data_IF_955602858898
#
_entry.id   IF_955602858898
#
_cell.length_a   1.000
_cell.length_b   1.000
_cell.length_c   1.000
_cell.angle_alpha   90.00
_cell.angle_beta   90.00
_cell.angle_gamma   90.00
#
_symmetry.space_group_name_H-M   'P 1'
#
loop_
_entity.id
_entity.type
_entity.pdbx_description
1 polymer ?
#
# COMPACT_ATOMS: atom_id res chain seq x y z
N UNK A 1 19.89 11.77 -15.01
CA UNK A 1 18.18 11.70 -15.00
C UNK A 1 17.57 12.55 -16.16
N UNK A 2 16.72 11.82 -17.11
CA UNK A 2 16.00 12.79 -18.04
C UNK A 2 15.33 13.00 -18.01
N UNK A 3 14.54 14.27 -17.02
CA UNK A 3 13.61 15.06 -16.50
C UNK A 3 12.49 15.04 -17.61
N UNK A 4 11.21 14.39 -17.79
CA UNK A 4 10.43 15.26 -18.41
C UNK A 4 9.52 16.31 -17.38
N UNK A 5 9.27 17.42 -18.54
CA UNK A 5 8.58 18.63 -17.78
C UNK A 5 7.38 18.53 -17.02
N UNK A 6 6.60 16.85 -17.50
CA UNK A 6 5.36 16.61 -16.42
C UNK A 6 6.09 16.14 -15.08
N UNK A 7 7.12 15.83 -15.17
CA UNK A 7 7.71 15.25 -13.71
C UNK A 7 7.87 13.30 -13.57
N UNK A 8 7.31 13.04 -15.06
CA UNK A 8 7.33 11.61 -15.14
C UNK A 8 8.49 11.39 -15.21
N UNK A 9 9.20 10.11 -14.41
CA UNK A 9 10.18 9.70 -14.12
C UNK A 9 10.67 8.28 -15.74
N UNK A 10 11.11 8.27 -16.58
CA UNK A 10 11.11 7.22 -17.61
C UNK A 10 12.17 5.97 -17.46
N UNK A 11 12.45 4.93 -18.37
CA UNK A 11 13.57 4.33 -18.30
C UNK A 11 14.16 4.60 -19.45
N UNK A 12 15.45 4.74 -18.88
CA UNK A 12 16.24 5.24 -20.52
C UNK A 12 16.76 3.99 -21.00
N UNK A 13 16.52 2.87 -20.93
CA UNK A 13 16.61 1.40 -22.12
C UNK A 13 15.14 0.83 -22.39
N UNK A 14 14.26 1.32 -21.96
CA UNK A 14 13.01 0.83 -22.46
C UNK A 14 11.93 1.96 -22.23
N UNK A 15 10.55 1.69 -23.05
CA UNK A 15 9.93 2.65 -23.48
C UNK A 15 8.99 2.86 -21.79
N UNK A 16 9.06 2.22 -20.86
CA UNK A 16 7.99 2.11 -19.64
C UNK A 16 8.62 3.25 -18.86
N UNK A 17 7.71 3.54 -17.63
CA UNK A 17 8.18 4.52 -16.24
C UNK A 17 9.53 3.93 -16.21
N UNK A 18 9.98 4.77 -14.76
CA UNK A 18 11.60 4.13 -14.08
C UNK A 18 11.05 3.05 -13.25
N UNK A 19 11.64 2.45 -13.34
CA UNK A 19 11.09 1.10 -12.63
C UNK A 19 12.42 0.67 -11.62
N UNK A 20 12.76 1.26 -10.86
CA UNK A 20 13.94 1.09 -9.91
C UNK A 20 15.14 0.16 -10.27
N UNK A 21 15.47 -0.98 -9.52
CA UNK A 21 16.22 -1.43 -9.82
C UNK A 21 15.79 -3.15 -10.77
N UNK A 22 14.36 -2.92 -10.89
CA UNK A 22 13.89 -4.06 -11.40
C UNK A 22 14.48 -3.89 -13.33
N UNK A 23 14.57 -5.46 -13.42
CA UNK A 23 14.71 -5.17 -15.28
C UNK A 23 13.84 -4.93 -16.11
N UNK A 24 14.22 -4.49 -17.26
CA UNK A 24 13.63 -4.01 -18.37
C UNK A 24 12.25 -5.04 -18.40
N UNK A 25 12.91 -7.08 -18.90
CA UNK A 25 12.36 -7.40 -18.81
C UNK A 25 10.91 -7.92 -17.82
N UNK A 26 11.21 -7.58 -16.46
CA UNK A 26 10.72 -8.02 -15.49
C UNK A 26 9.98 -6.78 -14.79
N UNK A 27 10.26 -5.52 -15.38
CA UNK A 27 9.33 -4.34 -15.10
C UNK A 27 8.01 -4.70 -16.25
N UNK A 28 8.34 -5.19 -17.71
CA UNK A 28 7.36 -5.24 -18.46
C UNK A 28 6.14 -6.32 -18.17
N UNK A 29 7.18 -7.57 -17.26
CA UNK A 29 6.20 -8.61 -16.58
C UNK A 29 5.09 -7.85 -15.50
N UNK A 30 5.77 -7.80 -14.86
CA UNK A 30 4.87 -6.51 -13.53
C UNK A 30 4.09 -5.61 -13.93
N UNK A 31 3.87 -4.88 -15.27
CA UNK A 31 3.21 -3.95 -15.68
C UNK A 31 2.38 -4.66 -16.20
N UNK A 32 2.21 -5.82 -16.83
CA UNK A 32 1.31 -6.41 -17.51
C UNK A 32 0.20 -7.27 -16.58
N UNK A 33 1.12 -7.68 -15.88
CA UNK A 33 0.33 -8.45 -14.45
C UNK A 33 -0.91 -7.69 -14.12
N UNK A 34 -0.19 -6.02 -13.51
CA UNK A 34 -0.64 -5.07 -13.00
C UNK A 34 -2.16 -4.62 -14.17
N UNK A 35 -1.78 -4.44 -15.45
CA UNK A 35 -2.50 -3.90 -16.19
C UNK A 35 -3.79 -5.00 -16.67
N UNK A 36 -3.67 -6.56 -16.08
CA UNK A 36 -4.34 -7.30 -16.29
C UNK A 36 -5.63 -7.05 -14.95
N UNK A 37 -5.02 -7.01 -13.71
CA UNK A 37 -5.58 -6.44 -12.38
C UNK A 37 -6.19 -5.31 -12.54
N UNK A 38 -6.41 -4.61 -13.71
CA UNK A 38 -7.00 -3.22 -13.94
C UNK A 38 -6.30 -2.10 -12.89
N UNK A 39 -5.08 -1.96 -12.62
CA UNK A 39 -4.41 -1.15 -12.23
C UNK A 39 -3.37 -1.02 -13.30
N UNK A 40 -3.75 -0.08 -14.78
CA UNK A 40 -3.13 0.35 -15.94
C UNK A 40 -1.80 0.85 -15.74
N UNK A 41 -1.85 1.96 -15.16
CA UNK A 41 -0.67 2.61 -14.13
C UNK A 41 -0.04 2.66 -12.58
N UNK A 42 1.27 2.66 -12.36
CA UNK A 42 1.80 3.19 -10.98
C UNK A 42 1.35 4.27 -10.82
N UNK A 43 0.46 5.39 -11.51
CA UNK A 43 -0.43 6.56 -11.17
C UNK A 43 -1.72 6.45 -11.23
N UNK A 44 -2.25 5.32 -11.89
CA UNK A 44 -3.76 5.25 -11.80
C UNK A 44 -4.84 5.09 -10.27
N UNK A 45 -5.38 5.59 -10.03
CA UNK A 45 -6.56 5.86 -8.49
C UNK A 45 -6.52 4.56 -8.75
N UNK A 46 -6.62 3.43 -7.29
CA UNK A 46 -7.14 2.07 -7.36
C UNK A 46 -8.54 2.13 -7.62
N UNK A 47 -9.05 0.90 -8.11
CA UNK A 47 -10.66 0.88 -8.46
C UNK A 47 -11.07 0.20 -6.98
N UNK A 48 -11.53 0.94 -6.32
CA UNK A 48 -12.66 0.68 -4.76
C UNK A 48 -12.43 -0.96 -4.63
N UNK A 49 -13.01 -1.49 -6.01
CA UNK A 49 -13.78 -2.23 -5.99
C UNK A 49 -12.85 -3.88 -6.27
N UNK A 50 -11.47 -3.56 -6.40
CA UNK A 50 -10.53 -4.25 -6.22
C UNK A 50 -10.29 -4.85 -4.70
N UNK A 51 -10.73 -4.03 -3.45
CA UNK A 51 -10.35 -4.14 -2.04
C UNK A 51 -11.62 -4.83 -1.43
N UNK A 52 -11.21 -5.76 -0.62
CA UNK A 52 -12.31 -6.26 0.11
C UNK A 52 -12.19 -5.91 1.58
N UNK A 53 -12.92 -4.99 1.93
CA UNK A 53 -12.42 -3.97 3.72
C UNK A 53 -13.44 -5.31 4.21
N UNK A 54 -13.14 -4.74 5.67
CA UNK A 54 -13.84 -5.30 7.25
C UNK A 54 -13.77 -6.94 6.91
N UNK A 55 -13.08 -7.39 6.77
CA UNK A 55 -12.68 -9.05 6.44
C UNK A 55 -12.29 -9.38 7.91
N UNK A 56 -12.92 -10.36 8.23
CA UNK A 56 -12.59 -11.01 9.59
C UNK A 56 -12.38 -12.67 9.21
N UNK A 57 -11.27 -13.23 10.07
CA UNK A 57 -10.70 -14.66 9.67
C UNK A 57 -11.55 -15.76 11.08
N UNK A 58 -12.44 -16.47 10.35
CA UNK A 58 -12.75 -17.53 11.32
C UNK A 58 -11.53 -18.09 12.06
N UNK A 59 -12.06 -18.39 13.23
CA UNK A 59 -10.89 -18.84 14.79
C UNK A 59 -10.67 -19.86 14.42
N UNK A 60 -11.58 -21.24 13.56
CA UNK A 60 -11.07 -22.29 13.69
C UNK A 60 -10.73 -23.15 12.25
N UNK A 61 -11.04 -22.41 11.06
CA UNK A 61 -10.89 -22.71 9.65
C UNK A 61 -9.90 -21.65 8.97
N UNK A 62 -10.20 -20.37 9.47
CA UNK A 62 -8.84 -19.21 8.82
C UNK A 62 -9.21 -18.55 7.58
N UNK A 63 -10.59 -18.87 7.25
CA UNK A 63 -11.60 -18.59 6.01
C UNK A 63 -11.84 -17.01 6.18
N UNK A 64 -11.48 -15.80 5.29
CA UNK A 64 -11.85 -14.29 5.53
C UNK A 64 -13.38 -14.41 5.43
N UNK A 65 -14.40 -13.68 6.19
CA UNK A 65 -15.91 -13.60 5.80
C UNK A 65 -15.55 -12.08 6.15
N UNK A 66 -17.02 -11.47 5.16
CA UNK A 66 -16.74 -10.14 5.15
C UNK A 66 -18.52 -10.07 5.97
N UNK A 67 -18.51 -9.48 6.80
CA UNK A 67 -20.13 -8.92 7.30
C UNK A 67 -21.03 -8.05 6.22
N UNK A 68 -22.05 -8.62 5.85
CA UNK A 68 -23.26 -7.78 4.72
C UNK A 68 -24.35 -6.81 5.61
N UNK A 69 -24.09 -7.22 6.71
CA UNK A 69 -25.03 -6.10 8.29
C UNK A 69 -25.28 -7.19 9.03
N UNK A 70 -25.54 -6.24 10.09
CA UNK A 70 -25.89 -7.01 11.49
C UNK A 70 -25.09 -7.22 12.40
N UNK A 71 -25.56 -8.25 13.13
CA UNK A 71 -24.97 -8.38 14.88
C UNK A 71 -23.13 -8.91 14.62
N UNK A 72 -22.76 -8.75 15.67
CA UNK A 72 -21.21 -8.88 15.65
C UNK A 72 -21.11 -11.05 15.97
N UNK A 73 -22.57 -11.31 15.69
CA UNK A 73 -22.23 -12.95 15.89
C UNK A 73 -22.59 -13.37 14.64
N UNK A 74 -21.13 -14.09 14.19
CA UNK A 74 -21.40 -14.52 12.75
C UNK A 74 -21.33 -16.29 12.78
N UNK A 75 -21.78 -17.16 12.31
CA UNK A 75 -21.21 -18.61 12.05
C UNK A 75 -20.82 -18.49 10.83
N UNK A 76 -19.20 -18.95 10.70
CA UNK A 76 -18.32 -19.45 9.34
C UNK A 76 -19.53 -20.59 8.88
N UNK A 77 -19.00 -20.86 7.52
CA UNK A 77 -19.62 -21.72 7.00
C UNK A 77 -18.67 -23.51 7.23
N UNK A 78 -17.62 -23.12 8.17
CA UNK A 78 -17.40 -24.63 8.59
C UNK A 78 -18.50 -24.79 10.40
N UNK A 79 -19.57 -23.88 11.19
CA UNK A 79 -20.61 -24.19 11.80
C UNK A 79 -19.96 -23.56 12.88
N UNK A 80 -18.34 -23.11 13.31
CA UNK A 80 -18.25 -22.35 14.32
C UNK A 80 -18.65 -21.22 14.81
N UNK A 81 -18.86 -20.64 15.40
CA UNK A 81 -19.71 -19.37 16.07
C UNK A 81 -18.49 -18.55 16.49
N UNK A 82 -18.46 -17.39 16.02
CA UNK A 82 -17.57 -16.01 15.88
C UNK A 82 -17.80 -14.92 16.35
N UNK A 83 -16.93 -14.32 16.99
CA UNK A 83 -17.34 -12.47 17.30
C UNK A 83 -16.64 -11.90 16.18
N UNK A 84 -17.79 -11.01 15.30
CA UNK A 84 -16.94 -10.65 14.04
C UNK A 84 -16.61 -9.27 14.02
N UNK A 85 -16.45 -8.73 15.18
CA UNK A 85 -15.35 -7.89 15.84
C UNK A 85 -13.95 -7.88 16.03
N UNK A 86 -13.59 -8.96 16.97
CA UNK A 86 -12.76 -9.25 17.38
C UNK A 86 -12.04 -10.74 16.78
N UNK A 87 -12.50 -11.39 15.77
CA UNK A 87 -12.33 -13.11 15.49
C UNK A 87 -12.21 -13.99 16.41
N UNK A 88 -12.42 -14.15 17.70
CA UNK A 88 -12.56 -15.18 18.83
C UNK A 88 -13.63 -15.80 18.89
N UNK A 89 -13.82 -17.09 18.95
CA UNK A 89 -14.89 -18.33 19.23
C UNK A 89 -15.35 -17.23 20.12
N UNK A 90 -17.21 -17.31 19.68
CA UNK A 90 -17.61 -16.46 20.94
C UNK A 90 -18.58 -18.06 22.02
N UNK A 91 -17.83 -17.70 22.98
CA UNK A 91 -18.16 -18.67 24.28
C UNK A 91 -18.91 -17.57 25.11
N UNK A 92 -19.34 -18.06 26.74
CA UNK A 92 -20.18 -17.24 27.62
C UNK A 92 -19.09 -16.11 28.54
N UNK A 93 -17.89 -16.26 27.83
CA UNK A 93 -16.91 -14.95 28.77
C UNK A 93 -17.09 -14.02 27.81
N UNK A 94 -17.21 -14.25 26.46
CA UNK A 94 -16.84 -13.23 25.74
C UNK A 94 -18.21 -12.05 25.63
N UNK A 95 -19.31 -13.17 25.21
CA UNK A 95 -20.66 -12.64 25.85
C UNK A 95 -20.89 -11.39 27.34
N UNK A 96 -20.32 -12.29 27.86
CA UNK A 96 -19.82 -11.05 29.33
C UNK A 96 -18.99 -9.85 29.36
N UNK A 97 -18.71 -9.41 28.15
CA UNK A 97 -17.46 -8.42 27.96
C UNK A 97 -16.42 -8.70 27.72
N UNK A 98 -15.88 -9.85 27.28
CA UNK A 98 -14.30 -9.92 26.81
C UNK A 98 -13.90 -9.42 25.71
N UNK A 99 -14.46 -8.92 25.08
CA UNK A 99 -14.51 -8.02 23.61
C UNK A 99 -13.89 -7.16 23.71
N UNK A 100 -12.78 -6.88 23.33
CA UNK A 100 -11.61 -6.06 23.83
C UNK A 100 -10.76 -4.93 22.09
N UNK A 101 -11.22 -5.93 21.27
CA UNK A 101 -10.04 -5.63 20.12
C UNK A 101 -11.37 -5.86 19.13
N UNK A 102 -11.13 -4.83 17.76
CA UNK A 102 -11.30 -4.85 16.31
C UNK A 102 -10.21 -5.27 15.35
N UNK A 103 -10.02 -6.83 14.60
CA UNK A 103 -9.30 -7.15 14.12
C UNK A 103 -9.58 -7.08 12.87
N UNK A 104 -10.26 -6.36 11.69
CA UNK A 104 -10.39 -6.36 10.57
C UNK A 104 -9.20 -6.40 9.82
N UNK A 105 -9.19 -6.76 8.38
CA UNK A 105 -8.72 -6.96 7.53
C UNK A 105 -8.78 -6.68 6.06
N UNK A 106 -8.13 -5.94 5.65
CA UNK A 106 -8.67 -6.12 3.77
C UNK A 106 -8.00 -6.53 2.88
N UNK A 107 -8.59 -7.16 2.10
CA UNK A 107 -7.56 -8.22 0.91
C UNK A 107 -8.34 -7.42 -0.38
N UNK A 108 -6.78 -7.14 -1.09
CA UNK A 108 -7.10 -7.07 -2.68
C UNK A 108 -6.96 -8.66 -3.46
N UNK A 109 -8.12 -7.87 -3.97
CA UNK A 109 -8.37 -9.17 -5.09
C UNK A 109 -7.59 -9.45 -6.18
N UNK A 110 -6.72 -10.35 -6.30
CA UNK A 110 -5.85 -10.59 -7.70
C UNK A 110 -6.34 -11.72 -8.33
N UNK A 111 -6.29 -11.65 -9.61
CA UNK A 111 -6.59 -12.77 -10.70
C UNK A 111 -4.88 -13.42 -10.85
N UNK A 112 -4.90 -14.21 -10.05
CA UNK A 112 -3.43 -14.96 -9.89
C UNK A 112 -4.01 -16.54 -10.51
N UNK A 113 -4.99 -16.55 -11.36
CA UNK A 113 -4.95 -17.52 -12.84
C UNK A 113 -3.76 -17.27 -13.61
N UNK A 114 -2.66 -18.20 -13.41
CA UNK A 114 -1.59 -19.11 -14.10
C UNK A 114 -1.00 -18.65 -15.59
N UNK A 115 -2.12 -17.44 -16.10
CA UNK A 115 -1.11 -17.08 -17.67
C UNK A 115 -0.85 -15.47 -17.69
N UNK A 116 -0.59 -15.49 -16.39
CA UNK A 116 -0.02 -14.00 -16.19
C UNK A 116 1.25 -13.85 -16.51
N UNK A 117 2.09 -13.46 -17.60
CA UNK A 117 3.24 -13.50 -17.59
C UNK A 117 4.37 -12.87 -16.65
N UNK A 118 4.26 -12.99 -15.48
CA UNK A 118 5.24 -12.41 -14.29
C UNK A 118 5.69 -13.40 -13.61
N UNK A 119 6.29 -14.72 -14.54
CA UNK A 119 6.68 -15.85 -13.91
C UNK A 119 7.72 -15.95 -13.08
N UNK A 120 8.05 -14.38 -12.87
CA UNK A 120 9.88 -14.32 -12.68
C UNK A 120 9.31 -14.18 -11.18
N UNK A 121 8.43 -14.09 -10.84
CA UNK A 121 7.55 -13.42 -9.45
C UNK A 121 7.13 -14.87 -8.83
N UNK A 122 6.83 -14.78 -7.52
CA UNK A 122 6.24 -15.25 -6.41
C UNK A 122 4.65 -14.82 -6.32
N UNK A 123 3.69 -15.72 -5.82
CA UNK A 123 2.71 -15.12 -5.67
C UNK A 123 2.76 -14.35 -4.23
N UNK A 124 3.41 -14.55 -3.41
CA UNK A 124 3.71 -13.63 -2.41
C UNK A 124 4.20 -12.37 -2.47
N UNK A 125 5.41 -12.29 -3.35
CA UNK A 125 5.96 -10.93 -3.69
C UNK A 125 4.82 -9.94 -4.67
N UNK A 126 4.43 -10.62 -5.37
CA UNK A 126 3.24 -9.88 -6.38
C UNK A 126 1.94 -9.44 -5.62
N UNK A 127 1.31 -9.68 -4.38
CA UNK A 127 0.60 -9.75 -3.46
C UNK A 127 1.04 -8.69 -2.81
N UNK A 128 2.34 -9.05 -2.14
CA UNK A 128 3.05 -8.05 -1.09
C UNK A 128 3.25 -6.66 -1.92
N UNK A 129 3.87 -6.11 -3.19
CA UNK A 129 4.12 -5.48 -4.19
C UNK A 129 2.59 -4.58 -4.40
N UNK A 130 1.80 -5.00 -4.80
CA UNK A 130 0.43 -4.52 -4.80
C UNK A 130 -0.16 -3.87 -3.46
N UNK A 131 -0.36 -4.81 -2.66
CA UNK A 131 -1.00 -4.35 -1.08
C UNK A 131 -0.38 -3.17 -0.91
N UNK A 132 1.32 -3.02 -0.81
CA UNK A 132 1.88 -1.44 -1.01
C UNK A 132 1.42 -0.14 -1.81
N UNK A 133 1.00 -0.85 -3.21
CA UNK A 133 0.75 0.03 -4.29
C UNK A 133 -1.19 0.85 -3.61
N UNK A 134 -1.55 0.10 -2.91
CA UNK A 134 -2.94 0.00 -2.32
C UNK A 134 -2.68 0.50 -1.38
N UNK A 135 -1.84 0.71 -0.48
CA UNK A 135 -1.78 1.41 0.85
C UNK A 135 -1.53 2.65 0.57
N UNK A 136 -0.22 3.22 0.02
CA UNK A 136 0.15 4.22 -0.75
C UNK A 136 -0.70 4.90 -1.63
N UNK A 137 -1.76 4.77 -2.81
CA UNK A 137 -3.04 5.19 -3.06
C UNK A 137 -3.97 5.57 -2.35
N UNK A 138 -4.03 5.19 -1.38
CA UNK A 138 -5.09 5.45 -0.49
C UNK A 138 -4.72 6.71 0.12
N UNK A 139 -3.50 6.38 1.15
CA UNK A 139 -3.27 7.78 1.85
C UNK A 139 -2.70 8.65 0.60
N UNK A 140 -2.49 8.76 -0.71
CA UNK A 140 -2.00 9.96 -1.42
C UNK A 140 -3.71 11.03 -1.74
N UNK A 141 -4.06 10.27 -1.33
CA UNK A 141 -5.25 11.69 -0.84
C UNK A 141 -5.14 12.24 0.26
N UNK A 142 -4.34 11.61 1.23
CA UNK A 142 -4.56 12.13 2.43
C UNK A 142 -3.46 13.31 2.59
N UNK A 143 -2.29 12.29 1.65
CA UNK A 143 -1.09 13.38 1.74
C UNK A 143 -1.43 14.78 0.69
N UNK A 144 -1.99 14.45 -0.38
CA UNK A 144 -2.17 15.62 -0.82
C UNK A 144 -3.27 16.75 -0.10
N UNK A 145 -4.33 16.27 0.81
CA UNK A 145 -4.59 17.28 1.25
C UNK A 145 -3.72 18.24 2.74
N UNK A 146 -3.18 17.28 2.98
CA UNK A 146 -1.85 17.80 4.38
C UNK A 146 -0.89 18.92 3.14
N UNK A 147 -0.79 18.39 2.12
CA UNK A 147 0.31 19.47 1.42
C UNK A 147 -0.09 20.46 0.72
N UNK A 148 -1.56 20.66 1.08
CA UNK A 148 -2.19 21.83 0.45
C UNK A 148 -2.06 23.05 1.53
N UNK A 149 -0.99 23.27 2.21
CA UNK A 149 -0.75 24.18 3.12
C UNK A 149 0.32 24.38 2.49
N UNK A 150 1.19 23.92 1.88
CA UNK A 150 2.17 24.50 1.05
C UNK A 150 1.88 25.03 -0.31
N UNK A 151 2.87 26.05 -1.09
CA UNK A 151 3.15 26.39 -2.66
C UNK A 151 2.92 25.16 -2.96
N UNK A 152 1.61 25.62 -4.36
CA UNK A 152 1.99 24.64 -5.27
C UNK A 152 2.95 23.39 -5.58
N UNK A 153 4.75 24.48 -5.94
CA UNK A 153 5.75 24.21 -6.16
C UNK A 153 6.28 23.56 -5.98
N UNK A 154 6.54 23.52 -4.35
CA UNK A 154 6.43 22.69 -3.10
C UNK A 154 5.97 21.37 -3.15
N UNK A 155 4.64 21.20 -3.13
CA UNK A 155 3.39 20.64 -3.32
C UNK A 155 3.49 19.31 -4.16
N UNK A 156 3.75 19.53 -5.40
CA UNK A 156 4.29 19.12 -6.12
C UNK A 156 5.34 18.32 -6.44
N UNK A 157 6.23 18.74 -5.80
CA UNK A 157 7.72 18.38 -5.49
C UNK A 157 8.24 17.32 -4.63
N UNK A 158 7.04 17.41 -3.43
CA UNK A 158 7.08 16.21 -2.22
C UNK A 158 6.26 15.23 -2.89
N UNK A 159 4.97 15.30 -3.76
CA UNK A 159 3.84 14.07 -4.50
C UNK A 159 4.77 13.67 -5.24
N UNK A 160 5.82 14.45 -5.83
CA UNK A 160 7.12 13.74 -7.00
C UNK A 160 8.14 12.72 -6.42
N UNK A 161 8.48 12.92 -5.00
CA UNK A 161 9.04 12.07 -4.32
C UNK A 161 8.55 11.32 -3.74
N UNK A 162 7.06 11.48 -3.25
CA UNK A 162 6.65 10.42 -2.88
C UNK A 162 6.19 9.19 -3.56
N UNK A 163 5.95 9.48 -5.05
CA UNK A 163 5.61 8.67 -6.50
C UNK A 163 6.77 8.15 -6.69
N UNK A 164 8.35 8.46 -6.76
CA UNK A 164 9.19 8.07 -6.78
C UNK A 164 10.04 7.13 -6.34
N UNK A 165 9.75 7.27 -4.60
CA UNK A 165 10.11 6.27 -3.46
C UNK A 165 8.75 5.04 -3.57
N UNK A 166 7.59 5.21 -3.56
CA UNK A 166 6.42 3.77 -4.08
C UNK A 166 7.18 3.10 -4.79
N UNK A 167 7.28 3.61 -6.24
CA UNK A 167 7.97 2.70 -7.39
C UNK A 167 9.16 2.10 -6.91
N UNK A 168 9.99 2.68 -5.69
CA UNK A 168 11.28 2.12 -5.92
C UNK A 168 11.10 0.81 -4.67
N UNK A 169 9.98 1.36 -3.89
CA UNK A 169 9.37 0.32 -2.88
C UNK A 169 9.06 -0.95 -3.51
N UNK A 170 8.06 -0.60 -4.78
CA UNK A 170 7.68 -1.62 -4.96
C UNK A 170 8.67 -2.65 -5.92
N UNK A 171 9.50 -2.14 -6.70
CA UNK A 171 10.59 -2.39 -7.08
C UNK A 171 11.54 -3.46 -6.61
N UNK A 172 11.60 -3.08 -5.43
CA UNK A 172 12.48 -3.27 -4.10
C UNK A 172 12.47 -5.30 -3.62
N UNK A 173 10.65 -4.64 -3.32
CA UNK A 173 9.74 -5.88 -2.57
C UNK A 173 10.10 -6.98 -4.06
N UNK A 174 9.76 -6.40 -5.17
CA UNK A 174 9.82 -7.72 -6.47
C UNK A 174 11.26 -8.41 -6.24
N UNK A 175 12.43 -7.57 -6.34
CA UNK A 175 13.55 -8.15 -5.78
C UNK A 175 13.48 -8.78 -5.18
N UNK A 176 14.48 -9.87 -4.88
CA UNK A 176 14.77 -10.83 -3.99
C UNK A 176 16.32 -10.20 -3.28
N UNK A 177 16.25 -10.24 -1.78
CA UNK A 177 16.99 -10.43 -0.55
C UNK A 177 17.06 -8.71 -0.56
N UNK A 178 16.30 -7.70 -0.94
CA UNK A 178 16.34 -6.00 -0.73
C UNK A 178 15.42 -6.00 0.28
N UNK A 179 15.19 -6.87 1.20
CA UNK A 179 14.49 -6.47 2.39
C UNK A 179 14.43 -5.50 3.25
N UNK A 180 15.83 -4.88 3.70
CA UNK A 180 16.54 -3.70 4.46
C UNK A 180 16.37 -2.85 3.94
N UNK A 181 16.59 -2.68 2.51
CA UNK A 181 16.30 -1.19 1.38
C UNK A 181 14.52 -0.98 1.73
N UNK A 182 13.99 -1.91 1.62
CA UNK A 182 12.77 -2.09 1.32
C UNK A 182 12.11 -1.52 2.94
N UNK A 183 12.65 -1.83 3.85
CA UNK A 183 12.29 -1.49 5.28
C UNK A 183 12.60 0.08 5.31
N UNK A 184 13.76 0.33 5.26
CA UNK A 184 14.62 1.83 5.07
C UNK A 184 13.47 2.83 4.00
N UNK A 185 12.89 1.99 3.31
CA UNK A 185 11.69 3.20 2.30
C UNK A 185 10.56 3.06 2.80
N UNK A 186 10.11 2.00 3.00
CA UNK A 186 9.09 2.37 4.09
C UNK A 186 8.99 3.46 5.76
N UNK A 187 9.87 3.05 6.03
CA UNK A 187 10.44 3.74 7.06
C UNK A 187 10.00 5.50 6.96
N UNK A 188 10.91 5.64 5.98
CA UNK A 188 10.79 7.23 5.42
C UNK A 188 9.38 7.70 4.92
N UNK A 189 8.47 6.89 4.37
CA UNK A 189 7.34 6.59 4.28
C UNK A 189 6.67 6.31 5.33
N UNK A 190 6.63 6.09 6.11
CA UNK A 190 6.10 5.62 7.60
C UNK A 190 6.28 7.30 8.38
N UNK A 191 7.38 7.73 8.81
CA UNK A 191 7.78 8.49 9.26
C UNK A 191 7.24 10.23 8.28
N UNK A 192 7.72 10.19 7.29
CA UNK A 192 6.79 11.11 6.56
C UNK A 192 5.23 11.55 6.95
N UNK A 193 4.58 10.42 6.61
CA UNK A 193 3.22 10.36 6.93
C UNK A 193 2.63 9.76 7.96
N UNK A 194 3.35 9.65 8.75
CA UNK A 194 2.87 9.45 10.42
C UNK A 194 3.47 10.08 11.29
N UNK A 195 4.24 11.23 11.47
CA UNK A 195 4.55 12.39 12.34
C UNK A 195 3.92 13.23 12.35
N UNK A 196 3.35 12.55 14.18
CA UNK A 196 2.48 13.76 14.98
C UNK A 196 2.57 14.98 14.53
N UNK A 197 1.52 16.16 15.17
CA UNK A 197 1.43 17.33 15.21
C UNK A 197 2.44 17.66 16.49
N UNK A 198 3.54 17.83 16.87
CA UNK A 198 4.65 18.15 17.43
C UNK A 198 4.32 19.73 17.83
N UNK A 199 3.98 20.52 19.26
CA UNK A 199 4.02 21.67 19.42
C UNK A 199 4.83 22.26 18.77
N UNK A 200 4.65 23.72 18.30
CA UNK A 200 5.89 24.53 17.95
C UNK A 200 5.65 24.73 16.44
N UNK A 201 5.20 26.22 15.50
CA UNK A 201 5.85 26.33 14.21
C UNK A 201 4.36 26.12 13.74
N UNK A 202 4.04 27.06 12.65
CA UNK A 202 3.29 26.99 11.43
C UNK A 202 3.18 25.60 10.96
N UNK A 203 1.85 25.23 10.41
CA UNK A 203 1.49 24.07 9.95
C UNK A 203 1.80 23.59 8.51
N UNK A 204 2.34 24.92 7.89
CA UNK A 204 3.15 25.03 6.78
C UNK A 204 4.75 25.12 6.68
N UNK A 205 5.47 25.37 8.04
CA UNK A 205 6.90 25.25 8.47
C UNK A 205 6.97 23.50 8.98
N UNK A 206 6.38 22.88 9.28
CA UNK A 206 6.05 21.55 9.58
C UNK A 206 6.00 20.68 8.51
N UNK A 207 5.20 20.86 8.19
CA UNK A 207 4.62 20.22 6.62
C UNK A 207 6.26 19.97 5.88
N UNK A 208 6.66 21.52 5.32
CA UNK A 208 8.01 21.05 4.58
C UNK A 208 8.75 20.74 5.51
N UNK A 209 9.22 20.92 6.63
CA UNK A 209 10.09 19.98 7.37
C UNK A 209 10.25 18.30 6.89
N UNK A 210 8.96 18.00 7.48
CA UNK A 210 8.82 16.59 6.98
C UNK A 210 9.20 16.41 5.45
N UNK A 211 8.83 16.78 4.66
CA UNK A 211 9.01 17.01 3.25
C UNK A 211 10.51 16.88 2.73
N UNK A 212 11.29 18.04 3.90
CA UNK A 212 12.76 18.26 3.51
C UNK A 212 13.50 17.41 4.16
N UNK A 213 12.79 16.49 5.28
CA UNK A 213 13.59 15.04 5.99
C UNK A 213 13.10 13.59 5.13
N UNK A 214 11.89 13.93 4.73
CA UNK A 214 11.80 12.68 3.20
C UNK A 214 12.79 12.49 2.08
N UNK A 215 13.01 13.85 1.27
CA UNK A 215 14.01 13.64 0.36
C UNK A 215 15.22 13.67 0.86
N UNK A 216 15.68 14.14 1.77
CA UNK A 216 17.17 13.76 2.38
C UNK A 216 17.14 11.91 2.59
N UNK A 217 16.43 11.67 2.81
CA UNK A 217 16.21 10.12 2.99
C UNK A 217 16.14 9.44 2.33
N UNK A 218 15.53 9.93 0.91
CA UNK A 218 15.54 9.35 -0.17
C UNK A 218 16.94 9.40 -1.38
N UNK A 219 17.58 10.27 -0.92
CA UNK A 219 18.75 10.66 -1.83
C UNK A 219 20.09 9.51 -1.35
N UNK A 220 19.62 8.75 -0.46
CA UNK A 220 20.66 7.72 0.30
C UNK A 220 20.08 6.27 -0.35
N UNK A 221 19.09 5.87 -1.14
CA UNK A 221 18.40 5.03 -1.64
C UNK A 221 19.50 4.70 -2.66
#
# INVERSE_FOLDING_TARGET
>A
MDDCSCGALLCGFCPSLFHGRLSCDRAAQYNEYLKKNGMDTILSDFPSSAIVNELIRCPSCETPLQRSAGCDHMVCVCGAPFCFKCGRERDVLHDQGGCTQTTLESVVLLDVFTRTGARDFTKKTLADAVRRRVELAIRKREIAGELSVLPLSKARMYMRKIEALSVLLESTILIRDQKIIAGRIELALYRFLNTQRVNGGTERERMAKRGDEMVHNCNEF
#
